data_IF_089571005472
#
_entry.id   IF_089571005472
#
_cell.length_a   1.000
_cell.length_b   1.000
_cell.length_c   1.000
_cell.angle_alpha   90.00
_cell.angle_beta   90.00
_cell.angle_gamma   90.00
#
_symmetry.space_group_name_H-M   'P 1'
#
loop_
_entity.id
_entity.type
_entity.pdbx_description
1 polymer ?
#
# COMPACT_ATOMS: atom_id res chain seq x y z
N UNK A 1 1.44 6.89 9.18
CA UNK A 1 1.26 6.79 10.90
C UNK A 1 0.25 8.30 11.52
N UNK A 2 -0.25 8.10 12.05
CA UNK A 2 -0.79 9.24 13.12
C UNK A 2 -0.24 9.48 14.29
N UNK A 3 0.22 10.54 15.17
CA UNK A 3 0.99 11.02 15.82
C UNK A 3 -0.01 10.19 17.33
N UNK A 4 -1.04 10.27 17.51
CA UNK A 4 -1.63 9.23 18.58
C UNK A 4 -0.92 7.35 18.20
N UNK A 5 -1.13 7.42 16.68
CA UNK A 5 -0.88 5.53 16.57
C UNK A 5 1.15 5.77 17.44
N UNK A 6 1.54 6.55 16.76
CA UNK A 6 3.11 6.21 17.46
C UNK A 6 3.35 6.94 19.09
N UNK A 7 2.70 7.52 19.40
CA UNK A 7 2.55 7.48 20.78
C UNK A 7 2.04 6.41 21.57
N UNK A 8 0.69 5.60 21.21
CA UNK A 8 0.31 4.18 21.89
C UNK A 8 1.40 3.25 21.67
N UNK A 9 1.82 3.00 20.36
CA UNK A 9 3.21 2.06 20.25
C UNK A 9 4.24 2.08 21.30
N UNK A 10 4.99 3.48 21.41
CA UNK A 10 6.39 3.82 21.75
C UNK A 10 5.78 3.53 23.89
N UNK A 11 4.26 3.60 24.25
CA UNK A 11 3.93 3.54 25.78
C UNK A 11 3.70 2.28 25.86
N UNK A 12 3.16 1.65 24.97
CA UNK A 12 2.79 -0.28 24.81
C UNK A 12 4.18 -0.82 25.18
N UNK A 13 4.78 -0.59 23.93
CA UNK A 13 6.13 -1.44 23.97
C UNK A 13 7.25 -1.10 24.79
N UNK A 14 7.54 0.20 25.19
CA UNK A 14 8.22 0.72 25.75
C UNK A 14 9.58 1.07 24.67
N UNK A 15 9.49 1.22 23.22
CA UNK A 15 10.45 1.70 22.50
C UNK A 15 10.56 2.73 21.75
N UNK A 16 11.41 3.12 21.12
CA UNK A 16 11.28 4.42 20.86
C UNK A 16 11.21 4.01 18.77
N UNK A 17 9.69 4.41 18.38
CA UNK A 17 10.00 4.16 16.99
C UNK A 17 10.39 5.26 15.85
N UNK A 18 11.20 5.22 15.32
CA UNK A 18 12.21 5.89 14.10
C UNK A 18 11.44 6.01 12.69
N UNK A 19 10.86 6.55 12.09
CA UNK A 19 10.06 6.19 10.90
C UNK A 19 11.20 6.58 10.02
N UNK A 20 11.73 5.65 8.82
CA UNK A 20 12.78 6.40 7.86
C UNK A 20 11.82 6.35 6.46
N UNK A 21 11.42 7.45 6.22
CA UNK A 21 10.96 7.95 5.05
C UNK A 21 11.71 7.65 3.65
N UNK A 22 11.34 6.69 2.68
CA UNK A 22 11.98 6.22 1.75
C UNK A 22 11.50 6.41 0.20
N UNK A 23 10.86 7.17 -0.10
CA UNK A 23 10.03 7.66 -1.57
C UNK A 23 9.22 7.07 -1.41
N UNK A 24 8.55 6.81 -2.08
CA UNK A 24 7.74 5.40 -3.00
C UNK A 24 8.00 4.57 -2.66
N UNK A 25 6.72 3.52 -2.64
CA UNK A 25 7.40 1.49 -2.27
C UNK A 25 7.95 0.95 -2.95
N UNK A 26 8.48 1.76 -4.05
CA UNK A 26 9.30 0.82 -5.19
C UNK A 26 10.61 1.53 -5.20
N UNK A 27 10.67 3.10 -4.87
CA UNK A 27 11.87 3.61 -4.53
C UNK A 27 12.58 2.83 -2.95
N UNK A 28 11.31 2.66 -2.20
CA UNK A 28 11.59 1.98 -0.74
C UNK A 28 12.46 0.75 -0.40
N UNK A 29 11.24 -0.22 -1.66
CA UNK A 29 12.11 -2.00 -2.02
C UNK A 29 13.44 -1.48 -2.66
N UNK A 30 13.44 -1.24 -3.69
CA UNK A 30 14.96 -0.71 -4.30
C UNK A 30 15.84 -0.79 -3.24
N UNK A 31 15.96 0.57 -2.64
CA UNK A 31 17.10 0.52 -1.42
C UNK A 31 17.02 -0.36 -0.70
N UNK A 32 16.00 -0.78 -0.44
CA UNK A 32 16.07 -2.27 1.07
C UNK A 32 17.21 -3.43 0.53
N UNK A 33 16.98 -3.58 -1.33
CA UNK A 33 17.00 -4.57 -1.83
C UNK A 33 19.03 -4.24 -1.87
N UNK A 34 19.18 -2.51 -2.76
CA UNK A 34 20.66 -2.58 -2.06
C UNK A 34 21.73 -2.58 -1.37
N UNK A 35 20.52 -2.20 0.13
CA UNK A 35 20.94 -2.82 1.68
C UNK A 35 20.93 -3.96 2.18
N UNK A 36 20.67 -4.87 1.58
CA UNK A 36 20.31 -6.20 2.21
C UNK A 36 21.24 -6.64 3.37
N UNK A 37 22.37 -6.72 2.94
CA UNK A 37 23.47 -7.35 3.84
C UNK A 37 23.72 -6.07 5.06
N UNK A 38 23.33 -5.04 4.54
CA UNK A 38 23.65 -3.60 6.30
C UNK A 38 22.31 -3.02 6.23
N UNK A 39 21.46 -3.64 6.62
CA UNK A 39 19.77 -3.14 6.80
C UNK A 39 19.29 -1.72 7.55
N UNK A 40 18.68 -0.64 7.33
CA UNK A 40 18.83 0.67 7.26
C UNK A 40 18.16 0.43 8.80
N UNK A 41 16.93 -0.12 8.84
CA UNK A 41 15.92 -0.28 10.09
C UNK A 41 15.58 -1.95 9.88
N UNK A 42 14.73 -2.35 11.42
CA UNK A 42 14.41 -3.49 11.77
C UNK A 42 12.70 -4.04 10.78
N UNK A 43 12.29 -3.09 10.73
CA UNK A 43 11.08 -3.35 10.09
C UNK A 43 10.54 -2.45 8.55
N UNK A 44 10.36 -3.12 7.54
CA UNK A 44 9.89 -2.68 6.18
C UNK A 44 7.93 -2.74 6.30
N UNK A 45 7.76 -1.71 6.27
CA UNK A 45 6.09 -1.15 5.80
C UNK A 45 5.79 -0.74 4.49
N UNK A 46 4.78 -1.48 4.35
CA UNK A 46 3.82 -0.84 3.18
C UNK A 46 5.02 -1.72 1.66
N UNK A 47 4.88 -2.67 1.89
CA UNK A 47 5.17 -3.67 0.42
C UNK A 47 3.84 -4.53 0.68
N UNK A 48 3.66 -4.01 -1.11
CA UNK A 48 2.00 -4.25 -1.52
C UNK A 48 2.11 -5.56 -2.75
N UNK A 49 0.71 -5.86 -2.74
CA UNK A 49 1.26 -7.13 -3.27
C UNK A 49 2.07 -7.60 -5.58
N UNK A 50 2.16 -6.25 -5.81
CA UNK A 50 3.26 -6.17 -7.02
C UNK A 50 4.53 -6.51 -6.83
N UNK A 51 4.80 -5.88 -5.48
CA UNK A 51 6.18 -5.66 -5.36
C UNK A 51 6.89 -6.88 -4.33
N UNK A 52 6.11 -7.73 -3.60
CA UNK A 52 5.67 -8.47 -3.03
C UNK A 52 7.08 -9.78 -3.53
N UNK A 53 6.57 -10.39 -4.69
CA UNK A 53 7.60 -11.41 -5.57
C UNK A 53 9.39 -10.97 -5.65
N UNK A 54 9.55 -9.44 -5.85
CA UNK A 54 10.68 -9.00 -5.40
C UNK A 54 11.52 -8.69 -4.84
N UNK A 55 10.53 -8.68 -3.21
CA UNK A 55 11.23 -9.06 -1.72
C UNK A 55 11.65 -9.56 -1.39
N UNK A 56 10.87 -10.89 -1.47
CA UNK A 56 11.08 -12.40 -1.67
C UNK A 56 12.54 -13.12 -2.03
N UNK A 57 12.27 -12.86 -3.39
CA UNK A 57 13.26 -12.96 -4.52
C UNK A 57 14.54 -12.51 -3.86
N UNK A 58 14.42 -10.79 -3.07
CA UNK A 58 15.62 -10.60 -2.35
C UNK A 58 16.14 -10.88 -1.01
N UNK A 59 15.67 -12.17 -0.84
CA UNK A 59 16.05 -12.09 0.60
C UNK A 59 15.99 -11.20 1.66
N UNK A 60 14.95 -10.43 1.48
CA UNK A 60 14.96 -9.06 2.76
C UNK A 60 14.55 -9.40 3.96
N UNK A 61 14.17 -10.44 4.35
CA UNK A 61 12.88 -10.80 5.76
C UNK A 61 13.22 -11.98 5.71
N UNK A 62 12.77 -11.72 7.40
CA UNK A 62 13.15 -12.95 8.01
C UNK A 62 11.81 -13.79 8.39
N UNK A 63 11.25 -14.98 8.08
CA UNK A 63 10.05 -15.53 8.98
C UNK A 63 9.59 -15.14 9.99
N UNK A 64 8.27 -14.54 9.98
CA UNK A 64 7.67 -14.30 11.64
C UNK A 64 6.30 -14.80 11.37
N UNK A 65 6.02 -15.28 12.09
CA UNK A 65 4.13 -15.83 12.33
C UNK A 65 3.43 -14.71 13.48
N UNK A 66 2.95 -13.77 12.77
CA UNK A 66 1.90 -13.08 14.33
C UNK A 66 1.02 -13.69 14.74
N UNK A 67 0.93 -13.95 16.08
CA UNK A 67 -0.23 -14.25 16.58
C UNK A 67 -1.46 -13.83 16.58
N UNK A 68 -1.04 -12.48 15.33
CA UNK A 68 -2.98 -12.03 15.37
C UNK A 68 -3.50 -12.69 13.52
N UNK A 69 -2.05 -13.31 13.09
CA UNK A 69 -2.72 -14.22 12.05
C UNK A 69 -3.97 -14.57 11.56
N UNK A 70 -4.54 -15.39 12.77
CA UNK A 70 -5.33 -16.09 12.80
C UNK A 70 -6.69 -14.92 12.77
N UNK A 71 -6.66 -13.90 12.54
CA UNK A 71 -8.03 -13.19 12.80
C UNK A 71 -7.96 -12.85 10.68
N UNK A 72 -6.82 -13.01 9.99
CA UNK A 72 -6.79 -12.39 8.67
C UNK A 72 -7.43 -13.53 7.74
N UNK A 73 -8.11 -13.23 6.83
CA UNK A 73 -8.87 -14.08 6.11
C UNK A 73 -7.57 -14.83 5.20
N UNK A 74 -7.56 -16.44 5.22
CA UNK A 74 -6.72 -17.03 4.64
C UNK A 74 -6.46 -16.76 2.85
N UNK A 75 -7.16 -15.85 2.25
CA UNK A 75 -7.05 -15.45 0.92
C UNK A 75 -6.15 -14.31 0.83
N UNK A 76 -5.49 -13.64 1.93
CA UNK A 76 -4.76 -12.18 2.08
C UNK A 76 -3.40 -12.48 2.57
N UNK A 77 -3.05 -14.28 2.91
CA UNK A 77 -1.67 -14.23 3.30
C UNK A 77 -1.43 -15.20 1.84
N UNK A 78 -0.40 -14.14 1.50
CA UNK A 78 0.23 -14.35 0.27
C UNK A 78 1.18 -15.14 0.22
N UNK A 79 2.28 -14.99 1.50
CA UNK A 79 3.56 -15.61 1.69
C UNK A 79 3.04 -16.45 2.39
N UNK A 80 3.34 -18.02 2.57
CA UNK A 80 3.16 -19.31 2.97
C UNK A 80 4.11 -19.46 3.93
N UNK A 81 5.10 -18.71 3.52
CA UNK A 81 6.70 -19.05 4.89
C UNK A 81 6.16 -17.42 5.60
N UNK A 82 5.37 -17.05 5.82
CA UNK A 82 5.41 -16.18 6.56
C UNK A 82 6.52 -14.66 6.75
N UNK A 83 7.26 -14.35 5.96
CA UNK A 83 8.33 -13.41 5.78
C UNK A 83 7.37 -12.03 6.01
N UNK A 84 6.13 -12.32 5.50
CA UNK A 84 5.09 -10.68 5.19
C UNK A 84 3.86 -11.27 6.50
N UNK A 85 3.40 -10.22 6.93
CA UNK A 85 2.19 -10.16 7.58
C UNK A 85 1.40 -9.46 6.95
N UNK A 86 0.46 -9.48 6.35
CA UNK A 86 -0.92 -8.88 6.16
C UNK A 86 -1.56 -7.79 7.04
N UNK A 87 -1.72 -6.80 6.71
CA UNK A 87 -1.89 -5.59 7.58
C UNK A 87 -3.06 -4.81 7.04
N UNK A 88 -3.32 -4.68 5.80
CA UNK A 88 -4.74 -4.18 5.25
C UNK A 88 -4.89 -4.62 4.02
N UNK A 89 -6.13 -4.23 3.46
CA UNK A 89 -6.63 -4.36 2.20
C UNK A 89 -7.10 -3.54 1.84
N UNK A 90 -7.69 -2.62 0.83
CA UNK A 90 -8.19 -1.95 -0.25
C UNK A 90 -8.38 -2.34 -1.74
N UNK A 91 -9.40 -1.66 -1.96
CA UNK A 91 -10.17 -1.52 -3.20
C UNK A 91 -9.81 -0.22 -3.99
N UNK A 92 -9.70 -0.30 -5.47
CA UNK A 92 -8.75 0.96 -5.85
C UNK A 92 -10.32 1.30 -6.69
N UNK A 93 -11.09 2.55 -6.15
CA UNK A 93 -12.28 2.81 -6.19
C UNK A 93 -12.09 4.46 -7.63
N UNK A 94 -13.06 4.48 -8.04
CA UNK A 94 -12.93 6.06 -8.95
C UNK A 94 -13.98 6.79 -7.93
N UNK A 95 -13.25 8.17 -7.15
CA UNK A 95 -14.51 9.01 -6.77
C UNK A 95 -14.92 10.17 -7.91
N UNK A 96 -16.16 10.72 -7.91
CA UNK A 96 -16.59 11.74 -8.34
C UNK A 96 -17.42 12.94 -7.32
N UNK A 97 -16.72 14.03 -8.03
CA UNK A 97 -17.90 15.04 -7.63
C UNK A 97 -19.36 15.23 -7.69
N UNK A 98 -20.05 15.09 -7.16
CA UNK A 98 -21.92 15.00 -7.02
C UNK A 98 -22.42 15.84 -7.38
N UNK A 99 -21.66 17.12 -7.05
CA UNK A 99 -22.46 18.59 -7.46
C UNK A 99 -21.85 19.18 -8.21
N UNK A 100 -20.72 18.74 -9.23
CA UNK A 100 -20.38 19.00 -10.69
C UNK A 100 -21.22 18.20 -11.35
N UNK A 101 -20.97 17.42 -11.01
CA UNK A 101 -22.07 16.19 -12.25
C UNK A 101 -23.72 16.70 -12.11
N UNK A 102 -24.29 16.55 -11.17
CA UNK A 102 -25.86 16.97 -10.95
C UNK A 102 -25.83 18.61 -11.43
N UNK A 103 -25.12 19.71 -11.15
CA UNK A 103 -25.25 21.04 -11.84
C UNK A 103 -24.94 20.95 -13.47
N UNK A 104 -24.29 19.95 -13.95
CA UNK A 104 -24.15 20.06 -15.33
C UNK A 104 -25.06 19.18 -15.95
N UNK A 105 -25.77 18.55 -15.13
CA UNK A 105 -27.34 17.28 -15.84
C UNK A 105 -26.28 16.53 -16.95
N UNK A 106 -25.09 16.13 -16.29
CA UNK A 106 -24.53 15.01 -16.69
C UNK A 106 -24.65 13.58 -15.77
N UNK A 107 -24.50 12.84 -16.52
CA UNK A 107 -24.65 11.53 -16.06
C UNK A 107 -23.22 10.70 -15.38
N UNK A 108 -23.15 10.36 -13.95
CA UNK A 108 -21.55 10.17 -13.67
C UNK A 108 -21.25 8.90 -14.51
N UNK A 109 -19.92 8.52 -15.23
CA UNK A 109 -19.87 7.59 -15.06
C UNK A 109 -20.10 5.81 -14.13
N UNK A 110 -20.31 4.90 -15.06
CA UNK A 110 -21.13 3.72 -13.81
C UNK A 110 -20.19 2.89 -14.33
N UNK A 111 -19.81 2.89 -15.43
CA UNK A 111 -18.28 1.78 -15.54
C UNK A 111 -17.04 2.13 -16.04
N UNK A 112 -15.80 1.44 -15.81
CA UNK A 112 -14.45 1.67 -16.64
C UNK A 112 -14.46 1.96 -18.27
N UNK A 113 -15.57 1.43 -18.31
CA UNK A 113 -15.64 1.38 -20.17
C UNK A 113 -16.49 2.89 -20.79
N UNK A 114 -17.20 3.51 -19.65
CA UNK A 114 -17.62 4.37 -19.60
C UNK A 114 -16.39 5.86 -19.94
N UNK A 115 -15.44 5.92 -19.04
CA UNK A 115 -14.25 6.63 -18.73
C UNK A 115 -14.06 6.98 -19.78
N UNK A 116 -13.75 6.08 -20.73
CA UNK A 116 -13.22 6.52 -22.40
C UNK A 116 -14.31 7.24 -22.94
N UNK A 117 -15.67 7.44 -22.76
CA UNK A 117 -16.60 8.33 -23.69
C UNK A 117 -15.44 9.83 -24.19
N UNK A 118 -15.55 10.49 -24.67
CA UNK A 118 -15.63 11.94 -25.24
C UNK A 118 -16.08 12.34 -24.39
N UNK A 119 -17.36 12.39 -23.52
CA UNK A 119 -17.95 13.12 -22.45
C UNK A 119 -17.35 13.71 -21.61
N UNK A 120 -16.21 13.06 -20.79
CA UNK A 120 -15.52 12.72 -19.91
C UNK A 120 -14.52 13.16 -20.32
N UNK A 121 -13.89 13.68 -21.32
CA UNK A 121 -13.09 14.28 -21.45
C UNK A 121 -11.94 15.20 -20.84
N UNK A 122 -11.03 15.22 -19.93
CA UNK A 122 -10.33 15.81 -19.53
C UNK A 122 -10.80 15.94 -18.09
N UNK A 123 -11.85 14.85 -17.69
CA UNK A 123 -12.23 14.51 -15.89
C UNK A 123 -12.07 13.56 -15.41
N UNK A 124 -11.30 12.91 -16.05
CA UNK A 124 -10.47 11.90 -15.13
C UNK A 124 -8.97 12.41 -14.88
N UNK A 125 -8.62 11.72 -13.77
CA UNK A 125 -7.07 11.94 -12.70
C UNK A 125 -6.90 10.76 -12.34
N UNK A 126 -6.04 10.40 -12.74
CA UNK A 126 -5.39 8.76 -12.00
C UNK A 126 -4.01 8.88 -11.45
N UNK A 127 -3.18 8.02 -11.08
CA UNK A 127 -2.21 8.38 -10.35
C UNK A 127 -1.22 7.62 -11.43
N UNK A 128 0.10 8.02 -11.22
CA UNK A 128 1.03 7.57 -12.32
C UNK A 128 1.37 5.69 -12.21
N UNK A 129 1.16 5.13 -13.08
CA UNK A 129 0.99 3.53 -12.09
C UNK A 129 2.72 3.29 -12.68
N UNK A 130 3.67 3.96 -13.21
CA UNK A 130 5.46 3.67 -12.73
C UNK A 130 5.78 4.16 -11.44
N UNK A 131 4.89 4.96 -10.66
CA UNK A 131 5.37 5.19 -9.37
C UNK A 131 4.81 5.16 -8.60
N UNK A 132 2.95 5.33 -8.52
CA UNK A 132 2.65 4.82 -7.86
C UNK A 132 1.83 3.31 -7.61
N UNK A 133 1.76 2.93 -5.94
CA UNK A 133 1.30 1.70 -5.63
C UNK A 133 0.31 1.53 -5.42
N UNK A 134 -0.72 1.33 -5.30
CA UNK A 134 -2.29 1.76 -4.90
C UNK A 134 -2.52 -0.06 -4.54
N UNK A 135 -1.75 -0.97 -4.50
CA UNK A 135 -2.09 -2.26 -4.12
C UNK A 135 -1.57 -3.23 -5.55
#
# INVERSE_FOLDING_TARGET
MSDGVKAAFEQESGLKLRILQSGDAGEMLSKALLTAGNPQGDVLFGVDNNLLSRALDGDLFEPYESSRLEQVDERYVLDPEHHVTPIDHGEVCLNYDKAWFSEREIEPPQSLDDLVDPRFAGLLVVENPATSTPG
#
